data_IF_442408004063
#
_entry.id   IF_442408004063
#
_cell.length_a   1.000
_cell.length_b   1.000
_cell.length_c   1.000
_cell.angle_alpha   90.00
_cell.angle_beta   90.00
_cell.angle_gamma   90.00
#
_symmetry.space_group_name_H-M   'P 1'
#
loop_
_entity.id
_entity.type
_entity.pdbx_description
1 polymer ?
#
# COMPACT_ATOMS: atom_id res chain seq x y z
N UNK A 1 9.98 -0.30 -1.82
CA UNK A 1 9.67 -0.33 -3.22
C UNK A 1 9.96 -0.09 -4.37
N UNK A 2 10.87 1.07 -4.69
CA UNK A 2 11.63 1.61 -5.37
C UNK A 2 12.80 0.85 -6.03
N UNK A 3 13.04 -0.14 -5.63
CA UNK A 3 14.37 -1.03 -5.69
C UNK A 3 13.67 -2.55 -6.71
N UNK A 4 12.26 -2.41 -6.75
CA UNK A 4 11.69 -3.90 -7.73
C UNK A 4 11.47 -3.17 -8.92
N UNK A 5 12.29 -4.40 -9.77
CA UNK A 5 12.44 -4.62 -11.11
C UNK A 5 10.79 -4.63 -11.86
N UNK A 6 10.94 -3.42 -12.84
CA UNK A 6 9.61 -2.76 -13.47
C UNK A 6 8.92 -1.60 -12.92
N UNK A 7 9.10 -1.34 -11.18
CA UNK A 7 8.90 -0.05 -10.81
C UNK A 7 9.55 1.06 -11.49
N UNK A 8 8.52 2.03 -12.13
CA UNK A 8 8.92 3.01 -12.77
C UNK A 8 9.21 4.58 -12.19
N UNK A 9 8.74 4.43 -11.36
CA UNK A 9 8.89 5.29 -9.89
C UNK A 9 7.64 5.47 -9.03
N UNK A 10 8.03 6.13 -7.60
CA UNK A 10 6.93 6.20 -6.63
C UNK A 10 7.06 6.98 -5.69
N UNK A 11 5.94 7.30 -5.53
CA UNK A 11 5.92 9.06 -4.83
C UNK A 11 5.23 9.06 -3.59
N UNK A 12 5.62 9.96 -2.30
CA UNK A 12 4.98 9.89 -1.68
C UNK A 12 3.51 10.81 -1.13
N UNK A 13 2.84 10.32 -0.59
CA UNK A 13 1.51 11.31 -0.40
C UNK A 13 0.36 10.79 0.45
N UNK A 14 -0.50 11.34 0.34
CA UNK A 14 -1.22 11.45 1.09
C UNK A 14 -2.77 10.53 0.66
N UNK A 15 -3.61 10.02 0.72
CA UNK A 15 -5.07 9.60 0.23
C UNK A 15 -6.20 8.70 1.03
N UNK A 16 -7.08 8.68 0.68
CA UNK A 16 -8.21 7.76 1.57
C UNK A 16 -8.90 8.53 2.61
N UNK A 17 -8.73 9.79 2.73
CA UNK A 17 -9.09 10.93 3.58
C UNK A 17 -10.42 11.77 2.86
N UNK A 18 -11.07 12.41 3.37
CA UNK A 18 -12.06 13.74 2.98
C UNK A 18 -11.55 14.84 2.62
N UNK A 19 -10.42 15.85 3.16
CA UNK A 19 -10.14 17.02 3.30
C UNK A 19 -9.05 16.97 1.81
N UNK A 20 -9.53 17.87 1.09
CA UNK A 20 -8.87 18.19 -0.59
C UNK A 20 -7.79 18.62 -0.62
N UNK A 21 -6.66 18.34 -1.23
CA UNK A 21 -4.97 18.85 -0.87
C UNK A 21 -4.78 19.29 0.36
N UNK A 22 -4.79 17.85 1.41
CA UNK A 22 -4.56 18.26 2.84
C UNK A 22 -2.44 18.70 2.83
N UNK A 23 -2.47 19.30 3.56
CA UNK A 23 -1.19 19.38 3.98
C UNK A 23 -0.56 18.82 5.12
N UNK A 24 0.53 18.39 5.31
CA UNK A 24 1.26 17.21 6.12
C UNK A 24 1.02 17.54 7.76
N UNK A 25 0.85 19.03 7.92
CA UNK A 25 0.37 19.35 9.52
C UNK A 25 -1.11 19.28 9.83
N UNK A 26 -2.18 18.78 8.94
CA UNK A 26 -3.35 18.35 8.31
C UNK A 26 -3.71 17.01 8.88
N UNK A 27 -2.82 16.68 7.96
CA UNK A 27 -2.38 14.97 8.22
C UNK A 27 -2.50 14.60 9.71
N UNK A 28 -1.41 15.04 10.05
CA UNK A 28 -0.82 14.84 11.90
C UNK A 28 -2.18 15.51 12.94
N UNK A 29 -2.95 16.13 12.31
CA UNK A 29 -3.88 16.14 13.27
C UNK A 29 -4.95 14.94 13.39
N UNK A 30 -4.48 13.73 12.57
CA UNK A 30 -5.83 12.75 12.40
C UNK A 30 -7.22 12.82 12.57
N UNK A 31 -7.66 14.18 11.92
CA UNK A 31 -8.83 14.39 11.75
C UNK A 31 -9.34 14.35 10.13
N UNK A 32 -8.57 14.16 9.14
CA UNK A 32 -8.50 14.12 7.88
C UNK A 32 -9.11 12.55 7.17
N UNK A 33 -8.82 12.07 7.54
CA UNK A 33 -8.84 10.35 7.40
C UNK A 33 -8.06 10.07 6.52
N UNK A 34 -6.87 10.68 5.98
CA UNK A 34 -6.04 10.49 5.15
C UNK A 34 -5.09 9.21 6.22
N UNK A 35 -4.80 8.32 5.14
CA UNK A 35 -3.48 7.42 5.12
C UNK A 35 -2.56 8.14 4.12
N UNK A 36 -1.01 7.77 4.96
CA UNK A 36 -0.17 8.11 4.27
C UNK A 36 0.32 7.07 3.41
N UNK A 37 0.49 6.88 2.02
CA UNK A 37 0.68 6.01 1.04
C UNK A 37 1.42 6.22 0.54
N UNK A 38 2.31 5.23 -0.56
CA UNK A 38 3.13 5.39 -1.73
C UNK A 38 2.59 4.89 -3.06
N UNK A 39 2.63 5.96 -4.06
CA UNK A 39 1.58 5.73 -5.00
C UNK A 39 3.12 5.64 -6.01
N UNK A 40 2.89 3.94 -6.46
CA UNK A 40 3.24 3.39 -7.21
C UNK A 40 3.11 3.54 -8.79
N UNK A 41 4.13 3.43 -9.69
CA UNK A 41 4.15 3.37 -11.41
C UNK A 41 4.58 2.35 -11.66
N UNK A 42 4.13 1.50 -12.37
CA UNK A 42 5.03 0.53 -12.80
C UNK A 42 4.79 -0.06 -13.87
N UNK A 43 5.56 -0.94 -14.77
CA UNK A 43 5.33 -1.84 -16.03
C UNK A 43 4.59 -3.10 -15.66
N UNK A 44 3.37 -3.46 -16.18
CA UNK A 44 2.21 -4.40 -15.69
C UNK A 44 2.80 -5.52 -16.73
N UNK A 45 4.02 -5.42 -17.51
CA UNK A 45 4.75 -6.37 -18.42
C UNK A 45 5.95 -7.18 -17.55
N UNK A 46 6.15 -6.36 -17.17
CA UNK A 46 7.98 -6.64 -15.85
C UNK A 46 7.32 -7.16 -15.14
N UNK A 47 6.31 -6.41 -13.93
CA UNK A 47 5.69 -6.91 -12.55
C UNK A 47 3.98 -6.75 -13.05
N UNK A 48 3.52 -8.00 -12.75
CA UNK A 48 2.28 -8.11 -12.39
C UNK A 48 1.73 -7.54 -11.20
N UNK A 49 0.51 -7.24 -11.01
CA UNK A 49 -0.21 -6.84 -9.62
C UNK A 49 -0.19 -7.63 -8.45
N UNK A 50 -0.11 -9.30 -8.52
CA UNK A 50 0.07 -9.59 -8.01
C UNK A 50 1.80 -10.17 -6.87
N UNK A 51 2.64 -9.74 -8.10
CA UNK A 51 4.25 -9.64 -7.31
C UNK A 51 4.17 -8.58 -6.41
N UNK A 52 3.13 -7.45 -7.03
CA UNK A 52 3.50 -6.02 -6.13
C UNK A 52 2.83 -6.03 -4.78
N UNK A 53 1.28 -6.63 -4.97
CA UNK A 53 1.25 -7.12 -3.69
C UNK A 53 1.79 -8.09 -2.73
N UNK A 54 2.33 -8.76 -3.04
CA UNK A 54 2.85 -10.17 -2.01
C UNK A 54 4.50 -9.10 -1.78
N UNK A 55 5.23 -8.35 -2.63
CA UNK A 55 5.86 -7.43 -1.75
C UNK A 55 5.48 -6.48 -0.72
N UNK A 56 4.36 -5.92 -1.43
CA UNK A 56 3.10 -4.55 -0.29
C UNK A 56 3.11 -5.43 1.02
N UNK A 57 2.41 -6.91 1.29
CA UNK A 57 2.31 -7.60 2.43
C UNK A 57 4.29 -8.17 3.19
N UNK A 58 5.28 -7.80 2.20
CA UNK A 58 6.71 -8.62 2.72
C UNK A 58 6.64 -6.98 3.63
N UNK A 59 6.37 -5.63 3.47
CA UNK A 59 7.04 -4.82 4.12
C UNK A 59 6.42 -4.55 5.47
N UNK A 60 5.35 -4.91 5.96
CA UNK A 60 4.59 -4.57 7.14
C UNK A 60 3.82 -5.74 7.34
N UNK A 61 3.52 -5.66 8.75
CA UNK A 61 2.67 -6.62 9.08
C UNK A 61 1.01 -6.28 9.02
N UNK A 62 0.51 -6.91 8.11
CA UNK A 62 -0.95 -6.71 7.37
C UNK A 62 -2.05 -7.48 8.93
N UNK A 63 -1.73 -8.12 9.62
CA UNK A 63 -2.71 -8.37 10.81
C UNK A 63 -2.94 -7.65 12.22
N UNK A 64 -1.70 -6.50 12.58
CA UNK A 64 -1.91 -5.57 13.25
C UNK A 64 -2.57 -4.06 12.92
N UNK A 65 -3.47 -4.35 13.22
CA UNK A 65 -4.55 -3.03 13.17
C UNK A 65 -3.79 -1.96 13.90
N UNK A 66 -3.08 -0.54 12.51
CA UNK A 66 -2.92 0.64 13.67
C UNK A 66 -3.62 1.59 13.32
N UNK A 67 -4.56 1.87 13.11
CA UNK A 67 -5.60 2.54 13.49
C UNK A 67 -5.73 3.20 14.65
N UNK A 68 -5.58 2.67 15.56
CA UNK A 68 -5.23 2.81 17.06
C UNK A 68 -4.11 4.06 17.46
N UNK A 69 -2.69 3.40 16.44
CA UNK A 69 -1.95 4.23 16.95
C UNK A 69 -1.50 5.80 15.94
N UNK A 70 -3.11 5.91 15.37
CA UNK A 70 -2.78 7.14 14.54
C UNK A 70 -3.58 7.30 12.78
N UNK A 71 -4.05 6.54 12.78
CA UNK A 71 -4.89 6.30 11.67
C UNK A 71 -4.12 6.22 10.35
N UNK A 72 -3.00 7.15 10.21
CA UNK A 72 -2.24 7.28 8.99
C UNK A 72 -1.39 5.95 8.35
N UNK A 73 -0.91 5.47 9.55
CA UNK A 73 0.19 4.01 9.41
C UNK A 73 -0.84 2.85 8.78
N UNK A 74 -2.12 3.20 8.87
CA UNK A 74 -2.93 1.76 8.70
C UNK A 74 -2.56 1.17 7.63
N UNK A 75 -2.90 -0.69 6.93
CA UNK A 75 -2.74 -0.84 6.09
C UNK A 75 -3.57 -0.66 5.05
N UNK A 76 -3.36 0.32 3.74
CA UNK A 76 -4.39 0.15 2.78
C UNK A 76 -4.23 -0.13 1.36
N UNK A 77 -4.62 -0.57 0.36
CA UNK A 77 -4.12 -0.64 -0.90
C UNK A 77 -5.99 0.35 -1.63
N UNK A 78 -5.10 1.29 -1.94
CA UNK A 78 -6.00 2.32 -3.20
C UNK A 78 -5.75 2.62 -4.55
N UNK A 79 -6.72 2.10 -5.17
CA UNK A 79 -7.21 2.10 -6.90
C UNK A 79 -7.26 3.57 -7.28
N UNK A 80 -6.35 4.18 -8.23
CA UNK A 80 -6.91 5.65 -8.37
C UNK A 80 -8.19 5.29 -9.33
N UNK A 81 -8.53 6.47 -9.52
CA UNK A 81 -9.98 6.90 -10.29
C UNK A 81 -9.88 6.38 -11.47
N UNK A 82 -10.34 6.03 -12.37
CA UNK A 82 -10.67 5.94 -13.89
C UNK A 82 -9.31 4.51 -14.37
N UNK A 83 -8.91 3.79 -13.71
CA UNK A 83 -8.15 2.69 -14.15
C UNK A 83 -8.96 1.20 -13.65
N UNK A 84 -9.23 0.46 -14.61
CA UNK A 84 -10.23 -0.63 -14.86
C UNK A 84 -10.14 -1.52 -13.72
N UNK A 85 -10.73 -1.31 -12.42
CA UNK A 85 -10.22 -1.72 -11.21
C UNK A 85 -10.63 -3.12 -10.78
N UNK A 86 -11.65 -3.12 -11.20
CA UNK A 86 -12.79 -4.73 -10.77
C UNK A 86 -11.88 -5.99 -10.59
N UNK A 87 -11.45 -6.12 -11.81
CA UNK A 87 -9.79 -6.91 -11.38
C UNK A 87 -9.30 -7.42 -10.59
N UNK A 88 -8.39 -6.33 -10.55
CA UNK A 88 -7.23 -5.50 -9.62
C UNK A 88 -7.87 -5.40 -8.09
N UNK A 89 -8.91 -4.82 -7.51
CA UNK A 89 -9.50 -4.98 -6.88
C UNK A 89 -10.04 -6.74 -6.08
N UNK A 90 -10.73 -7.38 -7.22
CA UNK A 90 -10.94 -8.56 -6.64
C UNK A 90 -9.64 -9.17 -6.27
N UNK A 91 -8.48 -9.41 -7.11
CA UNK A 91 -7.16 -9.68 -6.74
C UNK A 91 -6.96 -10.11 -5.12
N UNK A 92 -6.50 -8.29 -4.86
CA UNK A 92 -6.25 -7.64 -3.85
C UNK A 92 -7.08 -8.41 -2.35
N UNK A 93 -8.35 -8.38 -2.73
CA UNK A 93 -9.18 -9.08 -2.08
C UNK A 93 -9.14 -10.18 -1.42
N UNK A 94 -9.21 -11.42 -2.72
CA UNK A 94 -8.20 -12.45 -2.61
C UNK A 94 -7.65 -12.98 -2.29
N UNK A 95 -5.94 -11.95 -2.42
CA UNK A 95 -5.08 -12.06 -1.44
C UNK A 95 -5.31 -11.64 0.00
N UNK A 96 -6.35 -10.90 0.29
CA UNK A 96 -6.50 -10.91 1.59
C UNK A 96 -7.16 -11.29 2.20
N UNK A 97 -8.27 -12.48 1.85
CA UNK A 97 -8.78 -13.49 2.18
C UNK A 97 -7.73 -14.72 2.04
N UNK A 98 -7.33 -15.17 1.19
CA UNK A 98 -5.89 -16.37 1.40
C UNK A 98 -5.15 -16.02 2.63
N UNK A 99 -4.33 -14.66 2.74
CA UNK A 99 -3.89 -14.29 4.23
C UNK A 99 -4.55 -14.75 5.61
N UNK A 100 -5.75 -14.13 5.60
CA UNK A 100 -6.40 -14.44 6.45
C UNK A 100 -6.95 -15.93 7.13
N UNK A 101 -7.21 -16.80 6.32
CA UNK A 101 -6.94 -18.26 6.51
C UNK A 101 -5.77 -18.60 7.13
N UNK A 102 -4.31 -17.93 6.90
CA UNK A 102 -3.45 -18.53 7.46
C UNK A 102 -2.92 -17.64 8.76
N UNK A 103 -3.35 -16.21 8.78
CA UNK A 103 -3.10 -15.57 10.27
C UNK A 103 -4.05 -15.35 10.64
N UNK A 104 -5.11 -15.56 10.59
CA UNK A 104 -6.95 -15.02 10.88
C UNK A 104 -7.24 -13.47 11.08
N UNK A 105 -6.95 -12.34 11.72
CA UNK A 105 -7.30 -11.13 11.11
C UNK A 105 -6.57 -10.36 10.44
N UNK A 106 -7.00 -9.89 9.35
CA UNK A 106 -5.40 -9.02 8.16
C UNK A 106 -6.62 -7.90 8.11
N UNK A 107 -6.28 -6.50 8.66
CA UNK A 107 -6.60 -5.39 8.65
C UNK A 107 -6.43 -4.41 7.79
N UNK A 108 -6.22 -5.09 6.62
CA UNK A 108 -6.22 -4.52 5.23
C UNK A 108 -7.04 -3.94 4.41
N UNK A 109 -7.12 -1.97 4.35
CA UNK A 109 -8.55 -1.51 3.55
C UNK A 109 -8.19 -1.59 2.35
N UNK A 110 -9.31 -1.98 1.50
CA UNK A 110 -8.96 -2.27 -0.33
C UNK A 110 -10.37 -0.78 -0.56
N UNK A 111 -9.89 0.00 -1.33
CA UNK A 111 -10.89 1.09 -2.21
C UNK A 111 -10.39 1.70 -3.15
N UNK A 112 -11.71 1.68 -3.84
CA UNK A 112 -10.94 2.15 -5.30
C UNK A 112 -11.80 3.70 -5.44
N UNK A 113 -11.17 4.34 -6.49
CA UNK A 113 -11.37 5.75 -7.06
C UNK A 113 -11.22 6.74 -5.67
N UNK A 114 -9.87 6.44 -5.18
CA UNK A 114 -9.40 7.42 -4.35
C UNK A 114 -8.53 8.28 -5.25
N UNK A 115 -8.52 8.93 -4.52
CA UNK A 115 -7.68 10.21 -5.32
C UNK A 115 -6.85 10.45 -4.80
N UNK A 116 -5.18 10.98 -4.94
CA UNK A 116 -3.96 10.98 -4.47
C UNK A 116 -3.62 12.36 -4.30
N UNK A 117 -2.76 12.46 -3.53
CA UNK A 117 -2.72 13.92 -2.71
C UNK A 117 -0.66 13.52 -2.65
N UNK A 118 0.11 14.05 -3.55
CA UNK A 118 1.18 14.02 -3.32
C UNK A 118 1.73 14.90 -2.84
N UNK A 119 2.76 14.45 -1.41
CA UNK A 119 3.26 15.11 -0.26
C UNK A 119 4.13 16.07 -0.74
N UNK A 120 4.68 17.37 -0.20
CA UNK A 120 5.80 17.90 0.11
C UNK A 120 6.98 17.73 -0.56
N UNK A 121 7.89 18.33 -1.28
CA UNK A 121 9.40 18.06 -1.73
C UNK A 121 10.37 17.50 -0.45
N UNK A 122 10.17 17.77 0.94
CA UNK A 122 10.69 17.01 1.56
C UNK A 122 10.05 15.97 2.68
N UNK A 123 9.30 15.76 2.26
CA UNK A 123 8.97 14.35 2.16
C UNK A 123 8.86 13.25 1.29
N UNK A 124 9.28 13.61 -0.20
CA UNK A 124 8.81 12.89 -1.32
C UNK A 124 10.99 11.89 -1.09
N UNK A 125 11.69 11.82 0.22
CA UNK A 125 12.61 11.93 0.22
C UNK A 125 13.61 11.45 0.90
N UNK A 126 12.08 11.08 1.94
CA UNK A 126 12.75 10.75 3.46
C UNK A 126 13.84 9.51 3.74
N UNK A 127 13.94 8.73 2.75
CA UNK A 127 14.42 7.39 3.10
C UNK A 127 16.13 7.80 2.28
N UNK A 128 15.91 8.69 1.30
CA UNK A 128 17.36 9.11 0.65
C UNK A 128 18.38 9.90 1.16
N UNK A 129 17.75 10.96 1.87
CA UNK A 129 18.40 11.94 2.56
C UNK A 129 18.68 11.56 3.97
N UNK A 130 18.18 10.35 5.06
CA UNK A 130 19.07 10.34 5.81
C UNK A 130 19.07 8.73 5.54
N UNK A 131 20.56 8.18 5.70
CA UNK A 131 21.18 7.27 5.82
C UNK A 131 20.34 5.77 6.90
N UNK A 132 19.21 5.88 6.45
CA UNK A 132 18.29 5.37 7.80
C UNK A 132 18.05 3.24 6.98
N UNK A 133 18.99 2.95 7.21
CA UNK A 133 19.03 1.49 6.74
C UNK A 133 18.08 1.13 7.10
N UNK A 134 17.17 1.06 6.01
CA UNK A 134 15.34 -0.05 5.97
C UNK A 134 15.54 -1.37 6.45
N UNK A 135 14.67 -1.16 7.47
CA UNK A 135 14.26 -2.42 8.48
C UNK A 135 14.40 -2.98 7.86
N UNK A 136 15.09 -4.66 8.25
CA UNK A 136 14.66 -5.60 7.20
C UNK A 136 13.03 -5.73 7.38
N UNK A 137 12.13 -6.41 6.35
CA UNK A 137 10.78 -6.43 6.37
C UNK A 137 10.48 -7.11 7.16
N UNK A 138 9.45 -6.44 8.04
CA UNK A 138 8.97 -7.33 9.20
C UNK A 138 7.71 -8.01 9.00
N UNK A 139 7.24 -8.10 7.45
CA UNK A 139 6.23 -8.53 7.20
C UNK A 139 6.30 -10.33 6.69
N UNK A 140 5.02 -10.55 6.34
CA UNK A 140 4.68 -11.83 5.78
C UNK A 140 6.01 -12.38 4.74
N UNK A 141 6.68 -13.69 4.49
CA UNK A 141 7.56 -14.37 3.83
C UNK A 141 6.64 -15.07 2.68
N UNK A 142 7.51 -14.99 1.18
CA UNK A 142 7.21 -15.76 0.47
C UNK A 142 6.30 -16.96 0.59
N UNK A 143 6.50 -17.34 1.67
CA UNK A 143 5.86 -19.08 2.48
C UNK A 143 4.51 -18.76 2.26
N UNK A 144 4.10 -18.08 2.16
CA UNK A 144 2.38 -17.68 2.65
C UNK A 144 1.61 -17.50 1.47
N UNK A 145 2.09 -17.26 0.20
CA UNK A 145 1.74 -17.38 -1.03
C UNK A 145 1.95 -18.60 -1.83
N UNK A 146 2.24 -19.75 -1.52
CA UNK A 146 2.30 -21.03 -1.65
C UNK A 146 0.96 -21.79 -1.48
N UNK A 147 0.47 -22.21 -2.90
CA UNK A 147 -0.72 -22.54 -3.76
C UNK A 147 -1.99 -21.88 -3.66
N UNK A 148 -1.47 -19.94 -3.53
CA UNK A 148 -2.36 -19.39 -4.20
C UNK A 148 -2.87 -19.11 -5.44
N UNK A 149 -3.57 -19.25 -6.02
CA UNK A 149 -3.53 -19.47 -7.45
C UNK A 149 -4.85 -17.88 -7.71
N UNK A 150 -4.28 -17.25 -8.18
CA UNK A 150 -5.03 -15.55 -8.46
C UNK A 150 -6.18 -16.46 -9.69
N UNK A 151 -7.50 -16.33 -9.28
CA UNK A 151 -8.35 -16.78 -10.13
C UNK A 151 -8.06 -15.98 -11.61
N UNK A 152 -8.17 -17.08 -12.44
CA UNK A 152 -7.83 -16.96 -14.02
C UNK A 152 -8.06 -15.67 -14.46
N UNK A 153 -6.51 -15.53 -15.29
CA UNK A 153 -6.34 -14.17 -16.45
C UNK A 153 -6.99 -13.92 -17.09
#
# INVERSE_FOLDING_TARGET
MSQLAGVISTHAGFAGGTLPYPTYQQVCTKTTGHAEVVRVVYDRRVLDLQQLLQFFFQLHDPGRDRRDRGGQYRSAIFFPPNSLNTRDERMAKAMIAHLADQIGLVSTEVKSEVIFYPADGRHQQYCDVRSITPRPPTGLSNSYWKGFKAANH
#
